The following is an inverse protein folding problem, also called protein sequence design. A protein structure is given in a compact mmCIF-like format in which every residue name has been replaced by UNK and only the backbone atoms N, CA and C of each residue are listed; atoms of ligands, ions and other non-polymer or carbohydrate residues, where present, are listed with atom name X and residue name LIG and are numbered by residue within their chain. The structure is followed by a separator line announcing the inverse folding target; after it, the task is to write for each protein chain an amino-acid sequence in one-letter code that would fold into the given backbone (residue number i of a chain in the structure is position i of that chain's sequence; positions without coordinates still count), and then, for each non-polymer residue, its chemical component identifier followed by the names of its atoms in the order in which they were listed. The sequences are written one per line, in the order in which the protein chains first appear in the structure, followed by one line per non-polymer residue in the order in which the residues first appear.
data_IF_385188386181
#
_entry.id   IF_385188386181
#
_cell.length_a   1.000
_cell.length_b   1.000
_cell.length_c   1.000
_cell.angle_alpha   90.00
_cell.angle_beta   90.00
_cell.angle_gamma   90.00
#
_symmetry.space_group_name_H-M   'P 1'
#
loop_
_entity.id
_entity.type
_entity.pdbx_description
1 polymer ?
#
# COMPACT_ATOMS: atom_id res chain seq x y z
N UNK A 1 -28.99 -11.01 26.47
CA UNK A 1 -28.57 -10.08 25.29
C UNK A 1 -27.71 -8.62 26.07
N UNK A 2 -26.98 -8.56 26.29
CA UNK A 2 -26.03 -7.47 26.99
C UNK A 2 -25.57 -6.35 26.55
N UNK A 3 -26.17 -5.39 27.25
CA UNK A 3 -26.22 -4.45 26.38
C UNK A 3 -25.26 -3.47 26.71
N UNK A 4 -23.89 -3.70 26.37
CA UNK A 4 -22.60 -2.84 26.67
C UNK A 4 -22.07 -1.32 25.67
N UNK A 5 -23.36 -0.70 25.93
CA UNK A 5 -22.94 0.57 25.53
C UNK A 5 -23.51 1.81 26.74
N UNK A 6 -22.47 1.92 27.71
CA UNK A 6 -23.04 2.96 28.33
C UNK A 6 -22.90 4.66 27.86
N UNK A 7 -24.17 4.77 26.96
CA UNK A 7 -23.73 6.39 26.93
C UNK A 7 -24.12 7.65 27.66
N UNK A 8 -24.28 7.06 29.02
CA UNK A 8 -24.33 8.16 30.08
C UNK A 8 -23.34 8.12 31.09
N UNK A 9 -22.42 8.29 30.11
CA UNK A 9 -21.18 8.06 31.59
C UNK A 9 -20.23 9.35 30.88
N UNK A 10 -20.06 9.88 29.80
CA UNK A 10 -19.43 10.81 28.85
C UNK A 10 -20.23 11.33 27.88
N UNK A 11 -20.24 12.44 27.72
CA UNK A 11 -20.43 13.66 26.62
C UNK A 11 -20.40 12.99 25.35
N UNK A 12 -20.76 12.32 24.51
CA UNK A 12 -20.31 12.21 23.10
C UNK A 12 -19.47 13.11 22.72
N UNK A 13 -18.20 13.26 22.52
CA UNK A 13 -17.31 14.32 21.40
C UNK A 13 -18.45 14.48 20.13
N UNK A 14 -18.92 15.51 20.08
CA UNK A 14 -20.09 16.00 18.90
C UNK A 14 -19.11 14.86 17.72
N UNK A 15 -19.75 13.94 17.53
CA UNK A 15 -19.65 13.14 16.59
C UNK A 15 -20.01 13.78 15.26
N UNK A 16 -19.18 14.92 14.48
CA UNK A 16 -19.41 15.40 13.52
C UNK A 16 -19.18 14.82 12.48
N UNK A 17 -20.11 14.78 11.45
CA UNK A 17 -20.12 14.30 10.09
C UNK A 17 -18.80 14.40 9.35
N UNK A 18 -18.23 14.85 9.82
CA UNK A 18 -16.36 15.96 9.17
C UNK A 18 -15.13 14.90 9.47
N UNK A 19 -15.51 14.34 11.34
CA UNK A 19 -14.72 13.76 11.44
C UNK A 19 -14.96 12.18 10.67
N UNK A 20 -16.23 11.48 10.86
CA UNK A 20 -16.58 10.63 10.43
C UNK A 20 -15.80 10.33 8.80
N UNK A 21 -16.22 11.25 8.17
CA UNK A 21 -15.48 11.44 6.56
C UNK A 21 -14.04 11.77 6.72
N UNK A 22 -13.28 12.57 7.72
CA UNK A 22 -12.18 12.49 7.57
C UNK A 22 -11.79 10.85 8.05
N UNK A 23 -12.19 10.44 8.53
CA UNK A 23 -12.13 8.83 9.46
C UNK A 23 -11.68 7.80 8.00
N UNK A 24 -13.21 7.90 7.16
CA UNK A 24 -13.26 7.09 6.08
C UNK A 24 -12.08 7.34 5.07
N UNK A 25 -11.91 8.50 5.22
CA UNK A 25 -10.93 8.65 4.05
C UNK A 25 -9.81 8.35 4.36
N UNK A 26 -9.02 8.56 5.83
CA UNK A 26 -7.90 7.86 5.95
C UNK A 26 -7.62 6.34 5.87
N UNK A 27 -9.28 5.80 6.12
CA UNK A 27 -8.81 3.88 5.68
C UNK A 27 -9.14 3.78 4.10
N UNK A 28 -9.96 4.57 3.41
CA UNK A 28 -9.44 4.77 1.89
C UNK A 28 -8.50 5.05 1.70
N UNK A 29 -7.68 5.56 1.80
CA UNK A 29 -6.24 5.88 1.18
C UNK A 29 -5.36 4.82 2.02
N UNK A 30 -5.53 4.14 3.27
CA UNK A 30 -4.52 3.19 3.57
C UNK A 30 -5.37 1.76 2.75
N UNK A 31 -6.49 1.88 2.39
CA UNK A 31 -7.20 0.43 1.09
C UNK A 31 -6.56 0.77 -0.56
N UNK A 32 -6.13 1.77 -0.67
CA UNK A 32 -5.55 2.32 -2.36
C UNK A 32 -4.31 2.08 -1.98
N UNK A 33 -3.64 2.63 -1.21
CA UNK A 33 -2.12 1.78 -1.08
C UNK A 33 -1.68 0.70 -0.61
N UNK A 34 -2.62 -0.44 -0.15
CA UNK A 34 -2.51 -1.64 -0.27
C UNK A 34 -2.55 -2.28 -1.77
N UNK A 35 -3.74 -1.80 -2.23
CA UNK A 35 -4.46 -2.14 -3.50
C UNK A 35 -3.58 -1.61 -4.41
N UNK A 36 -2.60 -0.71 -4.43
CA UNK A 36 -1.78 -0.50 -5.58
C UNK A 36 -0.41 -1.32 -5.30
N UNK A 37 -0.29 -1.30 -3.91
CA UNK A 37 0.44 -2.08 -3.55
C UNK A 37 0.71 -3.55 -3.88
N UNK A 38 -0.30 -4.53 -3.99
CA UNK A 38 -0.84 -5.45 -4.22
C UNK A 38 -0.95 -5.78 -5.81
N UNK A 39 -1.03 -4.40 -6.55
CA UNK A 39 -1.15 -4.78 -8.35
C UNK A 39 0.30 -4.80 -8.51
N UNK A 40 0.92 -3.82 -7.88
CA UNK A 40 2.73 -3.68 -8.47
C UNK A 40 3.51 -5.40 -7.61
N UNK A 41 2.88 -5.74 -6.89
CA UNK A 41 3.42 -7.06 -6.65
C UNK A 41 3.23 -8.44 -7.73
N UNK A 42 1.41 -8.33 -7.73
CA UNK A 42 1.25 -8.72 -9.08
C UNK A 42 1.71 -8.95 -10.85
N UNK A 43 2.37 -6.96 -10.78
CA UNK A 43 2.12 -6.95 -12.10
C UNK A 43 3.62 -7.49 -12.15
N UNK A 44 4.65 -7.51 -10.94
CA UNK A 44 5.90 -7.95 -11.16
C UNK A 44 6.11 -9.40 -11.36
N UNK A 45 5.30 -10.27 -10.25
CA UNK A 45 5.43 -11.81 -11.02
C UNK A 45 4.73 -11.96 -12.29
N UNK A 46 4.05 -11.04 -13.00
CA UNK A 46 3.01 -11.52 -14.33
C UNK A 46 4.47 -11.63 -15.15
N UNK A 47 5.09 -10.20 -14.88
CA UNK A 47 6.27 -9.81 -16.09
C UNK A 47 7.41 -10.74 -16.07
N UNK A 48 7.73 -11.65 -14.83
CA UNK A 48 8.76 -12.63 -14.29
C UNK A 48 8.26 -13.59 -14.93
N UNK A 49 7.12 -14.21 -14.79
CA UNK A 49 6.75 -15.38 -15.30
C UNK A 49 6.71 -15.03 -17.24
N UNK A 50 6.51 -14.02 -17.71
CA UNK A 50 6.54 -13.92 -19.09
C UNK A 50 8.13 -13.67 -19.41
N UNK A 51 8.64 -12.95 -18.66
CA UNK A 51 10.20 -13.24 -19.69
C UNK A 51 10.86 -14.78 -19.59
N UNK A 52 10.23 -15.75 -18.39
CA UNK A 52 10.35 -17.00 -18.52
C UNK A 52 10.41 -17.96 -19.79
N UNK A 53 8.98 -17.51 -19.97
CA UNK A 53 7.82 -18.07 -21.10
C UNK A 53 8.83 -17.56 -22.73
N UNK A 54 9.24 -16.24 -22.42
CA UNK A 54 10.34 -15.47 -23.88
C UNK A 54 11.27 -16.13 -24.00
N UNK A 55 11.62 -16.98 -23.15
CA UNK A 55 13.44 -17.55 -23.31
C UNK A 55 13.66 -18.25 -25.01
N UNK A 56 12.32 -18.68 -25.13
CA UNK A 56 12.66 -20.00 -26.18
C UNK A 56 12.28 -19.15 -27.23
N UNK A 57 11.52 -18.10 -27.34
CA UNK A 57 11.03 -17.72 -28.35
C UNK A 57 11.69 -16.44 -28.85
N UNK A 58 12.17 -15.49 -28.29
CA UNK A 58 12.39 -13.97 -27.97
C UNK A 58 13.57 -13.80 -27.13
N UNK A 59 14.87 -14.37 -26.97
CA UNK A 59 15.80 -13.95 -25.69
C UNK A 59 15.99 -12.45 -25.37
N UNK A 60 15.88 -11.90 -26.33
CA UNK A 60 16.37 -10.19 -26.26
C UNK A 60 14.35 -9.46 -25.22
N UNK A 61 13.74 -10.28 -25.67
CA UNK A 61 12.75 -9.82 -24.60
C UNK A 61 13.15 -10.00 -23.27
N UNK A 62 13.37 -11.25 -23.24
CA UNK A 62 13.61 -11.78 -21.68
C UNK A 62 14.55 -10.80 -21.06
N UNK A 63 15.75 -10.82 -21.82
CA UNK A 63 16.33 -9.72 -20.88
C UNK A 63 16.14 -8.41 -20.62
N UNK A 64 15.07 -7.96 -21.56
CA UNK A 64 14.43 -6.35 -20.99
C UNK A 64 13.65 -6.66 -20.24
N UNK A 65 13.09 -7.92 -20.02
CA UNK A 65 12.06 -7.97 -18.75
C UNK A 65 12.58 -8.30 -17.38
N UNK A 66 13.90 -9.00 -17.27
CA UNK A 66 14.61 -8.97 -16.29
C UNK A 66 14.85 -8.06 -15.96
N UNK A 67 15.72 -7.09 -16.85
CA UNK A 67 16.57 -5.70 -16.47
C UNK A 67 15.56 -4.76 -15.87
N UNK A 68 14.19 -4.69 -16.47
CA UNK A 68 13.13 -3.81 -15.84
C UNK A 68 12.55 -4.62 -14.65
N UNK A 69 12.74 -5.62 -14.26
CA UNK A 69 12.34 -6.34 -13.12
C UNK A 69 13.40 -5.92 -12.10
N UNK A 70 15.07 -6.05 -12.46
CA UNK A 70 16.16 -5.41 -11.20
C UNK A 70 15.48 -3.73 -11.16
N UNK A 71 15.05 -3.09 -11.83
CA UNK A 71 15.29 -1.19 -12.10
C UNK A 71 13.74 -1.12 -10.79
N UNK A 72 12.83 -1.81 -11.39
CA UNK A 72 11.83 -1.63 -10.62
C UNK A 72 11.55 -2.19 -9.10
N UNK A 73 12.64 -3.71 -8.12
CA UNK A 73 13.02 -3.56 -7.12
C UNK A 73 13.68 -2.65 -6.97
N UNK A 74 14.65 -1.90 -7.37
CA UNK A 74 15.89 -1.30 -6.61
C UNK A 74 14.73 0.23 -6.72
N UNK A 75 14.23 0.67 -7.65
CA UNK A 75 13.16 2.16 -7.62
C UNK A 75 12.11 1.79 -6.20
N UNK A 76 11.56 1.04 -6.15
CA UNK A 76 10.48 0.49 -5.01
C UNK A 76 11.80 -0.01 -3.40
N UNK A 77 12.43 -0.32 -3.93
CA UNK A 77 13.74 0.09 -2.39
C UNK A 77 13.94 1.35 -1.91
N UNK A 78 14.07 2.15 -3.16
CA UNK A 78 14.82 3.69 -2.85
C UNK A 78 13.74 4.37 -2.17
N UNK A 79 12.22 4.26 -2.68
CA UNK A 79 10.69 4.64 -2.35
C UNK A 79 10.48 4.29 -0.99
N UNK A 80 11.13 3.04 -0.32
CA UNK A 80 10.32 2.77 0.90
C UNK A 80 11.38 3.56 1.82
N UNK A 81 12.96 3.40 1.09
CA UNK A 81 13.88 3.89 2.41
C UNK A 81 13.27 5.70 2.63
N UNK A 82 12.79 6.39 1.50
CA UNK A 82 12.51 7.58 0.94
C UNK A 82 11.05 7.64 2.25
N UNK A 83 10.58 7.17 1.74
CA UNK A 83 9.08 6.90 2.96
C UNK A 83 9.30 6.83 3.98
N UNK A 84 10.18 5.92 4.78
CA UNK A 84 10.49 5.34 5.80
C UNK A 84 11.77 7.21 7.06
N UNK A 85 11.95 7.48 5.84
CA UNK A 85 13.05 8.92 6.54
C UNK A 85 12.33 9.80 6.64
N UNK A 86 11.30 9.88 5.50
CA UNK A 86 10.55 10.95 5.56
C UNK A 86 9.13 11.02 6.27
N UNK A 87 8.34 9.67 6.15
CA UNK A 87 7.40 9.48 6.94
C UNK A 87 7.17 8.76 8.44
N UNK A 88 8.53 8.54 8.83
CA UNK A 88 9.23 8.07 9.84
C UNK A 88 8.16 9.00 11.32
N UNK A 89 8.24 10.11 11.10
CA UNK A 89 7.45 10.95 11.74
C UNK A 89 5.89 11.25 12.09
N UNK A 90 5.39 10.69 10.91
CA UNK A 90 3.78 11.12 10.52
C UNK A 90 3.35 9.49 10.77
N UNK A 91 4.40 8.86 10.81
CA UNK A 91 3.71 7.16 10.82
C UNK A 91 3.37 6.65 12.23
N UNK A 92 4.64 7.41 13.08
CA UNK A 92 4.49 6.86 14.24
C UNK A 92 3.38 7.82 15.16
N UNK A 93 3.11 8.66 14.47
CA UNK A 93 1.60 9.83 15.28
C UNK A 93 0.39 8.90 14.50
N UNK A 94 0.05 8.33 13.49
CA UNK A 94 -0.35 7.41 12.89
C UNK A 94 -1.24 5.98 13.76
N UNK A 95 -0.17 5.78 14.50
CA UNK A 95 0.07 4.07 15.04
C UNK A 95 -0.11 4.26 16.97
N UNK A 96 -0.40 5.54 16.98
CA UNK A 96 -0.55 5.91 18.58
C UNK A 96 -1.93 6.80 18.90
#
# INVERSE_FOLDING_TARGET
MKQICNFEQHDPPALNENMLRAELERRALKRQTTLAALAGILSQTAMLVLGILALPYMPVVSVFCFGYVTVTITGSAVLAILCTRKGGNDLWLLLQ
#
